data_IF_842954165901
#
_entry.id   IF_842954165901
#
_cell.length_a   1.000
_cell.length_b   1.000
_cell.length_c   1.000
_cell.angle_alpha   90.00
_cell.angle_beta   90.00
_cell.angle_gamma   90.00
#
_symmetry.space_group_name_H-M   'P 1'
#
loop_
_entity.id
_entity.type
_entity.pdbx_description
1 polymer ?
#
# COMPACT_ATOMS: atom_id res chain seq x y z
N UNK A 1 1.12 -40.47 37.86
CA UNK A 1 1.17 -39.45 36.67
C UNK A 1 -0.16 -38.66 37.25
N UNK A 2 0.63 -37.04 37.37
CA UNK A 2 -0.62 -36.19 37.96
C UNK A 2 -1.96 -35.69 36.86
N UNK A 3 -2.89 -36.33 36.63
CA UNK A 3 -3.58 -35.68 35.66
C UNK A 3 -4.00 -33.99 35.91
N UNK A 4 -3.65 -33.49 34.92
CA UNK A 4 -4.10 -32.08 34.82
C UNK A 4 -5.13 -31.83 34.64
N UNK A 5 -5.88 -30.51 35.23
CA UNK A 5 -7.70 -30.73 35.06
C UNK A 5 -7.77 -29.93 34.01
N UNK A 6 -8.75 -31.08 33.07
CA UNK A 6 -9.40 -30.55 31.73
C UNK A 6 -9.60 -29.00 31.54
N UNK A 7 -9.31 -27.93 31.48
CA UNK A 7 -9.64 -26.59 30.88
C UNK A 7 -10.89 -26.50 30.07
N UNK A 8 -12.04 -26.24 30.68
CA UNK A 8 -12.88 -25.83 30.26
C UNK A 8 -13.42 -24.39 29.76
N UNK A 9 -13.62 -23.94 28.33
CA UNK A 9 -14.05 -22.80 28.14
C UNK A 9 -15.57 -22.44 27.95
N UNK A 10 -16.39 -21.25 28.35
CA UNK A 10 -17.20 -20.90 27.73
C UNK A 10 -17.19 -20.66 26.51
N UNK A 11 -19.03 -21.26 26.21
CA UNK A 11 -18.56 -20.64 24.29
C UNK A 11 -18.65 -19.12 24.02
N UNK A 12 -18.73 -18.23 24.92
CA UNK A 12 -19.07 -16.96 24.81
C UNK A 12 -17.27 -16.68 24.71
N UNK A 13 -16.62 -16.78 25.49
CA UNK A 13 -14.88 -16.73 25.69
C UNK A 13 -14.41 -17.39 24.17
N UNK A 14 -14.84 -18.58 24.32
CA UNK A 14 -14.14 -18.82 22.59
C UNK A 14 -14.78 -18.23 21.54
N UNK A 15 -15.53 -17.81 21.50
CA UNK A 15 -16.07 -16.72 20.47
C UNK A 15 -15.34 -15.58 20.58
N UNK A 16 -15.16 -15.01 21.76
CA UNK A 16 -14.25 -13.74 22.00
C UNK A 16 -12.78 -13.82 21.46
N UNK A 17 -12.15 -15.22 21.62
CA UNK A 17 -11.02 -15.37 21.29
C UNK A 17 -11.00 -15.41 19.06
N UNK A 18 -12.24 -15.88 18.57
CA UNK A 18 -12.22 -15.77 17.15
C UNK A 18 -12.44 -14.13 17.37
N UNK A 19 -13.14 -13.76 17.59
CA UNK A 19 -13.28 -12.52 17.24
C UNK A 19 -11.50 -11.61 17.62
N UNK A 20 -11.31 -11.50 18.83
CA UNK A 20 -9.83 -11.24 18.27
C UNK A 20 -8.72 -11.76 17.32
N UNK A 21 -8.64 -12.84 16.96
CA UNK A 21 -8.15 -13.38 16.06
C UNK A 21 -8.69 -12.97 14.17
N UNK A 22 -10.31 -12.59 14.11
CA UNK A 22 -10.54 -12.04 12.76
C UNK A 22 -9.87 -10.60 12.78
N UNK A 23 -10.20 -9.55 14.16
CA UNK A 23 -9.21 -8.79 13.84
C UNK A 23 -7.84 -8.58 13.99
N UNK A 24 -6.96 -9.52 13.29
CA UNK A 24 -5.65 -9.66 13.51
C UNK A 24 -4.61 -10.18 13.94
N UNK A 25 -5.25 -10.91 15.40
CA UNK A 25 -4.26 -11.30 16.27
C UNK A 25 -3.81 -12.23 15.61
N UNK A 26 -2.54 -13.06 16.40
CA UNK A 26 -1.69 -14.28 16.13
C UNK A 26 -2.39 -15.24 16.81
N UNK A 27 -2.47 -16.43 16.98
CA UNK A 27 -2.73 -17.48 17.82
C UNK A 27 -1.85 -18.02 18.60
N UNK A 28 -0.77 -17.23 18.15
CA UNK A 28 0.41 -17.41 19.51
C UNK A 28 0.17 -16.31 20.72
N UNK A 29 -0.33 -15.19 20.03
CA UNK A 29 -0.79 -13.74 21.11
C UNK A 29 -1.99 -14.49 21.58
N UNK A 30 -2.78 -14.87 21.20
CA UNK A 30 -4.02 -15.41 22.10
C UNK A 30 -3.42 -16.19 22.76
N UNK A 31 -2.95 -17.36 22.21
CA UNK A 31 -2.19 -18.48 23.64
C UNK A 31 -1.87 -17.91 24.57
N UNK A 32 -0.77 -16.95 24.45
CA UNK A 32 -0.20 -16.29 25.77
C UNK A 32 -1.05 -15.53 26.25
N UNK A 33 -1.91 -15.01 25.43
CA UNK A 33 -2.91 -13.70 26.27
C UNK A 33 -3.81 -14.34 27.61
N UNK A 34 -4.48 -15.39 27.21
CA UNK A 34 -5.50 -16.51 27.67
C UNK A 34 -5.12 -17.56 28.31
N UNK A 35 -3.61 -17.77 28.56
CA UNK A 35 -3.01 -19.36 28.92
C UNK A 35 -3.48 -20.41 28.57
N UNK A 36 -3.72 -20.33 27.09
CA UNK A 36 -3.99 -21.47 25.96
C UNK A 36 -3.43 -22.79 25.45
N UNK A 37 -3.28 -23.51 27.03
CA UNK A 37 -1.93 -24.57 26.38
C UNK A 37 -2.10 -25.31 24.75
N UNK A 38 -3.11 -25.74 24.83
CA UNK A 38 -2.84 -26.21 23.67
C UNK A 38 -3.01 -25.67 21.88
N UNK A 39 -2.04 -26.18 20.92
CA UNK A 39 -1.65 -25.07 20.39
C UNK A 39 -2.82 -25.69 18.67
N UNK A 40 -3.41 -26.52 18.86
CA UNK A 40 -4.96 -26.55 18.19
C UNK A 40 -6.26 -26.57 18.81
N UNK A 41 -6.63 -25.62 20.18
CA UNK A 41 -7.47 -25.63 20.46
C UNK A 41 -7.72 -24.35 19.92
N UNK A 42 -7.26 -23.30 19.88
CA UNK A 42 -7.46 -21.96 18.98
C UNK A 42 -7.76 -22.34 17.71
N UNK A 43 -7.10 -22.75 17.21
CA UNK A 43 -7.50 -23.29 15.48
C UNK A 43 -9.19 -24.29 15.54
N UNK A 44 -9.26 -25.19 16.07
CA UNK A 44 -10.64 -25.79 16.37
C UNK A 44 -11.69 -25.05 16.61
N UNK A 45 -11.40 -23.90 17.40
CA UNK A 45 -12.69 -22.70 17.85
C UNK A 45 -12.54 -21.56 16.50
N UNK A 46 -11.57 -21.58 15.53
CA UNK A 46 -11.22 -20.50 13.99
C UNK A 46 -12.41 -21.22 13.49
N UNK A 47 -11.91 -22.86 13.11
CA UNK A 47 -12.71 -23.64 12.35
C UNK A 47 -14.24 -24.42 12.76
N UNK A 48 -14.59 -23.77 14.10
CA UNK A 48 -15.95 -23.96 14.18
C UNK A 48 -16.54 -23.14 14.08
N UNK A 49 -16.22 -21.73 14.58
CA UNK A 49 -17.01 -20.24 15.44
C UNK A 49 -16.26 -19.11 14.23
N UNK A 50 -15.73 -19.62 13.44
CA UNK A 50 -15.27 -18.55 12.83
C UNK A 50 -15.70 -18.58 11.43
N UNK A 51 -16.13 -16.82 10.84
CA UNK A 51 -16.78 -17.00 9.81
C UNK A 51 -15.95 -17.58 8.50
N UNK A 52 -16.97 -18.03 7.96
CA UNK A 52 -16.32 -19.38 6.14
C UNK A 52 -15.54 -17.93 5.64
N UNK A 53 -14.66 -17.90 5.71
CA UNK A 53 -14.21 -17.07 4.57
C UNK A 53 -12.81 -16.04 5.37
N UNK A 54 -12.57 -16.14 6.67
CA UNK A 54 -12.07 -14.99 7.33
C UNK A 54 -10.41 -15.20 7.65
N UNK A 55 -9.58 -15.25 6.39
CA UNK A 55 -8.42 -14.88 5.84
C UNK A 55 -8.65 -13.92 4.80
N UNK A 56 -9.73 -13.63 4.30
CA UNK A 56 -10.20 -13.13 2.83
C UNK A 56 -9.97 -11.49 3.36
N UNK A 57 -8.75 -11.17 2.70
CA UNK A 57 -8.20 -9.94 2.84
C UNK A 57 -7.47 -9.12 3.54
N UNK A 58 -6.29 -8.36 4.10
CA UNK A 58 -6.31 -7.29 4.74
C UNK A 58 -7.58 -6.26 4.22
N UNK A 59 -8.50 -6.26 4.68
CA UNK A 59 -9.60 -4.72 4.41
C UNK A 59 -8.47 -3.91 5.05
N UNK A 60 -7.63 -2.99 3.79
CA UNK A 60 -7.18 -1.89 3.92
C UNK A 60 -8.46 -1.60 4.44
N UNK A 61 -8.85 -0.76 5.44
CA UNK A 61 -10.25 0.23 5.65
C UNK A 61 -9.46 1.49 5.43
N UNK A 62 -9.53 1.92 3.67
CA UNK A 62 -8.99 3.11 3.62
C UNK A 62 -9.90 4.21 4.08
N UNK A 63 -9.26 5.31 4.63
CA UNK A 63 -10.53 6.29 5.42
C UNK A 63 -10.91 6.92 4.50
N UNK A 64 -12.30 7.72 4.76
CA UNK A 64 -12.46 8.89 3.64
C UNK A 64 -11.36 10.15 3.43
N UNK A 65 -10.79 9.85 4.66
CA UNK A 65 -9.41 10.73 4.09
C UNK A 65 -8.63 10.46 3.37
N UNK A 66 -8.35 8.71 3.35
CA UNK A 66 -7.11 7.77 2.41
C UNK A 66 -7.39 8.17 0.85
N UNK A 67 -8.85 8.65 1.02
CA UNK A 67 -9.36 8.05 -0.30
C UNK A 67 -9.83 9.62 -0.88
N UNK A 68 -9.36 10.43 -0.28
CA UNK A 68 -9.10 11.95 -0.85
C UNK A 68 -8.02 12.49 -1.07
N UNK A 69 -6.74 11.67 -0.23
CA UNK A 69 -5.28 12.06 -0.27
C UNK A 69 -5.00 10.94 -1.63
N UNK A 70 -5.56 10.34 -1.96
CA UNK A 70 -5.07 9.36 -3.31
C UNK A 70 -5.89 10.29 -4.13
N UNK A 71 -7.14 10.47 -4.17
CA UNK A 71 -7.70 11.50 -5.18
C UNK A 71 -7.06 12.78 -5.87
N UNK A 72 -6.53 13.71 -4.50
CA UNK A 72 -5.95 14.56 -5.12
C UNK A 72 -4.46 14.17 -5.28
N UNK A 73 -3.73 13.05 -5.03
CA UNK A 73 -2.14 12.60 -5.53
C UNK A 73 -2.41 12.37 -7.34
N UNK A 74 -3.46 11.64 -7.37
CA UNK A 74 -3.81 11.07 -8.65
C UNK A 74 -3.87 12.45 -9.70
N UNK A 75 -4.92 13.79 -9.07
CA UNK A 75 -5.16 15.07 -9.64
C UNK A 75 -3.51 15.46 -10.07
N UNK A 76 -2.57 15.48 -8.90
CA UNK A 76 -1.13 15.68 -9.13
C UNK A 76 -0.29 15.19 -9.87
N UNK A 77 0.00 13.94 -10.42
CA UNK A 77 0.41 13.32 -11.15
C UNK A 77 0.11 13.78 -12.43
N UNK A 78 -1.29 13.67 -12.74
CA UNK A 78 -1.71 14.40 -13.91
C UNK A 78 -1.70 15.45 -14.33
N UNK A 79 -1.50 16.46 -13.40
CA UNK A 79 -1.00 18.05 -13.92
C UNK A 79 0.30 17.85 -13.88
N UNK A 80 1.74 16.97 -13.29
CA UNK A 80 2.51 17.33 -13.19
C UNK A 80 3.41 16.51 -14.84
N UNK A 81 2.42 15.36 -14.75
CA UNK A 81 2.71 14.47 -16.68
C UNK A 81 2.48 15.62 -17.16
N UNK A 82 1.24 16.60 -17.70
CA UNK A 82 1.34 17.33 -18.71
C UNK A 82 2.25 18.60 -18.29
N UNK A 83 2.44 19.21 -17.44
CA UNK A 83 3.62 20.05 -17.33
C UNK A 83 4.56 19.76 -17.94
N UNK A 84 5.01 18.45 -17.31
CA UNK A 84 6.05 17.90 -18.20
C UNK A 84 6.28 17.74 -19.69
N UNK A 85 5.37 17.54 -20.37
CA UNK A 85 4.91 16.50 -21.65
C UNK A 85 5.02 18.27 -22.09
N UNK A 86 4.70 19.45 -21.73
CA UNK A 86 4.57 20.69 -22.35
C UNK A 86 6.10 21.47 -22.15
N UNK A 87 6.81 20.82 -21.08
CA UNK A 87 7.60 21.34 -21.38
C UNK A 87 8.95 20.73 -21.79
N UNK A 88 8.84 18.91 -22.24
CA UNK A 88 9.35 18.50 -23.25
C UNK A 88 9.27 18.79 -24.91
N UNK A 89 8.13 19.34 -24.93
CA UNK A 89 7.75 19.73 -26.48
C UNK A 89 8.42 21.20 -26.62
N UNK A 90 8.04 21.94 -25.64
CA UNK A 90 8.95 22.89 -25.94
C UNK A 90 10.69 23.11 -25.97
N UNK A 91 11.37 22.28 -24.97
CA UNK A 91 12.83 22.18 -25.51
C UNK A 91 12.88 21.45 -26.97
N UNK A 92 12.03 20.33 -26.93
CA UNK A 92 12.09 19.81 -28.70
C UNK A 92 12.20 20.52 -29.78
N UNK A 93 11.11 22.04 -29.40
CA UNK A 93 10.73 22.79 -31.09
C UNK A 93 12.02 23.84 -30.91
N UNK A 94 12.34 24.23 -29.43
CA UNK A 94 13.62 24.78 -29.59
C UNK A 94 14.84 24.80 -30.33
N UNK A 95 15.45 22.96 -29.95
CA UNK A 95 16.13 22.39 -30.39
C UNK A 95 16.09 22.56 -31.58
N UNK A 96 15.00 21.93 -32.51
CA UNK A 96 14.36 22.03 -33.71
C UNK A 96 14.78 23.16 -35.01
N UNK A 97 14.48 24.33 -33.62
CA UNK A 97 14.53 25.62 -34.08
C UNK A 97 15.90 26.06 -34.61
N UNK A 98 16.38 26.12 -32.93
CA UNK A 98 18.32 25.97 -33.37
C UNK A 98 18.69 25.62 -34.49
N UNK A 99 18.47 24.43 -34.95
CA UNK A 99 19.46 23.51 -35.70
C UNK A 99 18.53 23.92 -37.36
N UNK A 100 17.13 24.51 -37.54
CA UNK A 100 16.99 24.95 -38.88
C UNK A 100 17.50 26.11 -39.10
N UNK A 101 17.65 27.33 -38.49
CA UNK A 101 18.55 28.45 -37.92
C UNK A 101 19.61 28.23 -38.00
N UNK A 102 19.99 27.20 -37.73
CA UNK A 102 22.22 27.16 -37.79
C UNK A 102 22.39 26.75 -39.29
N UNK A 103 21.64 25.61 -40.01
CA UNK A 103 21.65 25.22 -40.94
C UNK A 103 21.23 27.05 -42.37
N UNK A 104 20.13 27.45 -41.98
CA UNK A 104 19.90 28.45 -42.80
C UNK A 104 20.94 29.95 -42.85
N UNK A 105 21.91 29.73 -41.65
CA UNK A 105 22.42 31.10 -41.67
C UNK A 105 23.91 30.08 -41.91
N UNK A 106 24.30 29.06 -42.26
CA UNK A 106 25.67 28.50 -42.07
C UNK A 106 26.17 28.19 -41.15
N UNK A 107 25.85 28.68 -39.92
CA UNK A 107 26.37 29.09 -38.70
C UNK A 107 25.85 27.91 -37.79
N UNK A 108 26.90 27.85 -36.80
CA UNK A 108 26.65 26.85 -35.59
C UNK A 108 26.11 27.73 -34.27
N UNK A 109 24.69 27.61 -34.17
CA UNK A 109 24.67 28.61 -33.56
C UNK A 109 24.56 28.17 -32.15
N UNK A 110 24.75 26.86 -31.98
CA UNK A 110 24.82 26.04 -30.87
C UNK A 110 26.07 26.41 -29.82
N UNK A 111 27.13 26.64 -30.73
CA UNK A 111 28.78 27.11 -30.28
C UNK A 111 28.08 28.12 -29.93
N UNK A 112 28.32 29.45 -31.19
CA UNK A 112 28.27 31.20 -31.07
C UNK A 112 28.11 31.90 -29.86
N UNK A 113 26.68 30.95 -29.24
CA UNK A 113 26.17 31.91 -27.97
C UNK A 113 26.52 30.85 -26.91
N UNK A 114 27.18 29.95 -26.57
CA UNK A 114 26.96 29.23 -25.31
C UNK A 114 28.45 29.99 -24.79
N UNK A 115 29.19 31.08 -25.35
CA UNK A 115 29.75 32.18 -23.97
C UNK A 115 29.59 33.22 -24.39
N UNK A 116 29.25 33.95 -23.45
CA UNK A 116 29.16 35.18 -22.37
C UNK A 116 28.84 35.77 -20.97
N UNK A 117 29.96 34.92 -20.26
CA UNK A 117 30.00 35.40 -19.06
C UNK A 117 28.78 34.20 -18.24
#
# INVERSE_FOLDING_TARGET
MKKEPIKRYSQAFKQQVVREYETGASIYRLQQRYGIGAHNTVKRWIEQYGRSGFRAEVVHIQTVEDQIEFQAMKQRIAELESALAQSVLENRMLAATIEVASQSLGLDLKKNFGKKS
#
